data_IF_266723721380
#
_entry.id   IF_266723721380
#
_cell.length_a   1.000
_cell.length_b   1.000
_cell.length_c   1.000
_cell.angle_alpha   90.00
_cell.angle_beta   90.00
_cell.angle_gamma   90.00
#
_symmetry.space_group_name_H-M   'P 1'
#
loop_
_entity.id
_entity.type
_entity.pdbx_description
1 polymer ?
#
# COMPACT_ATOMS: atom_id res chain seq x y z
N UNK A 1 0.07 31.85 -2.29
CA UNK A 1 -0.25 30.32 -1.40
C UNK A 1 1.08 29.30 -1.84
N UNK A 2 1.58 28.84 -3.18
CA UNK A 2 2.56 28.52 -3.64
C UNK A 2 4.29 28.88 -2.89
N UNK A 3 4.25 30.43 -3.04
CA UNK A 3 5.24 31.17 -2.61
C UNK A 3 5.32 30.97 -1.03
N UNK A 4 4.34 31.24 -0.53
CA UNK A 4 4.27 31.32 1.03
C UNK A 4 5.17 29.81 1.44
N UNK A 5 4.09 28.50 0.80
CA UNK A 5 4.64 27.29 0.85
C UNK A 5 6.13 26.85 0.81
N UNK A 6 6.45 27.55 0.03
CA UNK A 6 7.67 27.79 -0.84
C UNK A 6 9.08 28.45 0.29
N UNK A 7 8.66 29.51 1.23
CA UNK A 7 9.58 30.08 1.80
C UNK A 7 9.25 29.30 3.66
N UNK A 8 8.32 28.53 3.63
CA UNK A 8 8.23 27.57 4.79
C UNK A 8 8.91 26.49 4.96
N UNK A 9 9.54 26.09 3.10
CA UNK A 9 10.26 24.75 2.89
C UNK A 9 11.67 25.64 3.10
N UNK A 10 12.15 26.43 2.67
CA UNK A 10 13.58 27.18 2.60
C UNK A 10 13.61 27.72 3.88
N UNK A 11 13.14 28.00 4.49
CA UNK A 11 13.20 27.85 6.04
C UNK A 11 13.38 27.36 7.23
N UNK A 12 12.76 26.04 7.04
CA UNK A 12 12.89 24.58 7.44
C UNK A 12 14.35 24.13 7.26
N UNK A 13 15.03 24.47 5.95
CA UNK A 13 15.86 23.45 4.77
C UNK A 13 17.09 24.46 5.82
N UNK A 14 16.74 25.77 5.83
CA UNK A 14 17.99 26.62 6.73
C UNK A 14 18.04 26.39 7.85
N UNK A 15 16.97 26.21 8.85
CA UNK A 15 16.91 26.67 10.38
C UNK A 15 17.42 25.24 11.15
N UNK A 16 17.10 24.23 10.37
CA UNK A 16 17.42 22.90 11.23
C UNK A 16 18.28 21.93 10.33
N UNK A 17 18.80 21.20 10.89
CA UNK A 17 19.93 20.52 10.70
C UNK A 17 18.77 18.57 10.19
N UNK A 18 18.66 18.50 9.47
CA UNK A 18 18.04 17.54 8.53
C UNK A 18 18.87 16.45 7.39
N UNK A 19 18.12 15.37 7.06
CA UNK A 19 18.85 15.10 5.96
C UNK A 19 17.81 15.02 4.63
N UNK A 20 16.80 15.58 4.50
CA UNK A 20 16.03 15.32 3.67
C UNK A 20 14.81 16.48 3.97
N UNK A 21 13.57 16.56 2.67
CA UNK A 21 12.38 16.77 3.25
C UNK A 21 11.22 16.31 2.32
N UNK A 22 10.28 16.12 3.19
CA UNK A 22 9.17 15.04 2.71
C UNK A 22 8.18 16.40 2.13
N UNK A 23 7.44 16.03 1.55
CA UNK A 23 6.12 16.43 0.90
C UNK A 23 5.03 15.82 0.71
N UNK A 24 3.78 15.59 1.42
CA UNK A 24 2.47 14.94 1.11
C UNK A 24 1.62 15.37 0.85
N UNK A 25 1.69 14.51 -0.76
CA UNK A 25 0.87 15.28 -1.61
C UNK A 25 -0.78 13.96 -1.93
N UNK A 26 -0.66 12.90 -0.95
CA UNK A 26 -1.86 12.01 -1.47
C UNK A 26 -3.20 12.54 -0.80
N UNK A 27 -3.61 13.19 0.32
CA UNK A 27 -4.69 13.53 0.88
C UNK A 27 -5.37 14.56 -0.18
N UNK A 28 -4.91 15.32 -0.71
CA UNK A 28 -5.58 16.41 -0.99
C UNK A 28 -6.42 15.91 -2.28
N UNK A 29 -7.66 16.10 -2.82
CA UNK A 29 -8.48 16.00 -4.04
C UNK A 29 -8.26 16.20 -5.33
N UNK A 30 -7.62 17.64 -5.15
CA UNK A 30 -7.39 17.94 -6.11
C UNK A 30 -6.42 19.38 -6.04
N UNK A 31 -5.50 19.19 -7.07
CA UNK A 31 -4.68 21.07 -6.77
C UNK A 31 -4.84 22.00 -7.84
N UNK A 32 -5.31 21.30 -8.69
CA UNK A 32 -6.15 22.45 -9.64
C UNK A 32 -7.58 22.13 -9.87
N UNK A 33 -8.16 23.41 -10.63
CA UNK A 33 -9.63 23.18 -10.83
C UNK A 33 -9.53 21.65 -12.27
N UNK A 34 -10.80 21.42 -11.94
CA UNK A 34 -10.67 19.62 -13.17
C UNK A 34 -10.14 20.22 -14.45
N UNK A 35 -11.13 21.71 -15.04
CA UNK A 35 -10.91 21.90 -16.56
C UNK A 35 -9.33 22.26 -16.65
N UNK A 36 -8.31 22.63 -15.58
CA UNK A 36 -7.03 23.54 -15.93
C UNK A 36 -5.89 22.15 -15.21
N UNK A 37 -5.96 21.12 -14.97
CA UNK A 37 -5.15 20.06 -14.75
C UNK A 37 -4.23 19.88 -15.39
N UNK A 38 -4.21 20.04 -17.03
CA UNK A 38 -3.31 20.00 -17.89
C UNK A 38 -2.82 20.92 -17.95
N UNK A 39 -2.99 22.05 -17.87
CA UNK A 39 -1.39 23.20 -17.74
C UNK A 39 -1.30 23.34 -16.43
N UNK A 40 -2.18 22.68 -15.34
CA UNK A 40 -1.11 22.70 -13.85
C UNK A 40 -0.28 21.73 -13.97
N UNK A 41 -0.28 20.74 -14.38
CA UNK A 41 1.13 19.71 -14.67
C UNK A 41 2.37 20.48 -14.82
N UNK A 42 2.65 21.52 -15.69
CA UNK A 42 3.88 22.46 -16.19
C UNK A 42 4.26 23.41 -14.53
N UNK A 43 2.95 23.81 -13.99
CA UNK A 43 3.09 24.39 -13.16
C UNK A 43 3.63 23.73 -11.91
N UNK A 44 3.21 22.27 -11.43
CA UNK A 44 3.44 21.55 -10.28
C UNK A 44 4.98 21.18 -10.62
N UNK A 45 5.09 20.93 -11.84
CA UNK A 45 6.63 20.21 -12.25
C UNK A 45 7.86 20.91 -11.81
N UNK A 46 7.43 22.96 -12.51
CA UNK A 46 8.33 23.59 -11.72
C UNK A 46 8.31 23.79 -10.69
N UNK A 47 6.97 23.80 -9.90
CA UNK A 47 7.69 23.81 -8.51
C UNK A 47 7.74 22.68 -7.37
N UNK A 48 8.00 21.65 -8.22
CA UNK A 48 8.54 20.99 -7.25
C UNK A 48 10.20 20.71 -7.79
N UNK A 49 10.42 21.31 -9.09
CA UNK A 49 11.99 21.43 -9.42
C UNK A 49 12.70 22.36 -8.41
N UNK A 50 11.41 23.80 -8.23
CA UNK A 50 12.47 24.35 -7.34
C UNK A 50 12.41 23.96 -6.22
N UNK A 51 11.81 23.57 -5.39
CA UNK A 51 11.40 22.50 -4.08
C UNK A 51 12.81 21.79 -4.27
N UNK A 52 12.83 20.84 -5.01
CA UNK A 52 14.31 19.93 -5.33
C UNK A 52 15.41 20.68 -5.43
N UNK A 53 15.40 21.71 -6.04
CA UNK A 53 16.79 22.59 -6.27
C UNK A 53 17.13 23.10 -4.69
N UNK A 54 16.07 23.69 -4.16
CA UNK A 54 16.34 24.14 -2.83
C UNK A 54 16.64 23.25 -1.74
N UNK A 55 16.28 21.86 -1.65
CA UNK A 55 16.96 20.78 -0.88
C UNK A 55 18.36 20.44 -1.16
N UNK A 56 18.49 20.44 -2.27
CA UNK A 56 19.90 20.18 -2.87
C UNK A 56 21.06 21.28 -2.59
N UNK A 57 20.47 22.66 -2.61
CA UNK A 57 21.53 23.73 -2.32
C UNK A 57 21.61 23.85 -0.90
N UNK A 58 20.41 23.43 0.06
CA UNK A 58 20.80 23.30 1.65
C UNK A 58 21.49 22.29 2.05
N UNK A 59 22.19 21.08 1.01
CA UNK A 59 23.34 19.97 1.30
C UNK A 59 22.83 18.95 0.43
N UNK A 60 23.57 18.99 -0.63
CA UNK A 60 24.18 18.17 -2.08
C UNK A 60 23.48 16.47 -1.62
N UNK A 61 23.80 15.97 -0.44
CA UNK A 61 23.18 14.70 0.42
C UNK A 61 21.77 14.41 0.59
N UNK A 62 21.22 15.71 0.81
CA UNK A 62 19.55 16.18 1.25
C UNK A 62 18.53 15.60 0.53
N UNK A 63 18.10 14.46 0.67
CA UNK A 63 16.85 13.73 0.23
C UNK A 63 15.36 14.59 0.22
N UNK A 64 14.55 14.57 -1.54
CA UNK A 64 13.61 15.35 -1.35
C UNK A 64 12.38 13.88 -1.63
N UNK A 65 11.78 13.11 -0.47
CA UNK A 65 10.90 12.59 -0.35
C UNK A 65 9.58 13.16 -0.85
N UNK A 66 8.42 12.50 -1.59
CA UNK A 66 7.23 13.01 -2.28
C UNK A 66 6.53 11.84 -2.01
N UNK A 67 5.33 12.12 -0.87
CA UNK A 67 3.94 11.16 -0.71
C UNK A 67 3.10 11.29 -1.73
N UNK A 68 2.70 10.43 -1.91
CA UNK A 68 1.76 10.27 -3.64
C UNK A 68 0.79 8.90 -2.89
N UNK A 69 -0.85 8.85 -4.00
CA UNK A 69 -1.24 8.15 -4.44
C UNK A 69 -0.55 6.82 -4.95
N UNK A 70 -0.58 5.64 -4.91
CA UNK A 70 -0.04 5.06 -5.52
C UNK A 70 -0.49 4.60 -7.04
N UNK A 71 -1.12 5.35 -7.30
CA UNK A 71 -1.58 5.17 -9.30
C UNK A 71 -0.91 6.58 -9.86
N UNK A 72 0.18 6.15 -11.30
CA UNK A 72 0.32 7.16 -11.87
C UNK A 72 -0.64 8.29 -12.45
N UNK A 73 -2.03 7.04 -12.37
CA UNK A 73 -2.69 8.11 -13.31
C UNK A 73 -3.51 8.87 -12.80
N UNK A 74 -3.99 8.64 -11.52
CA UNK A 74 -4.12 9.19 -10.26
C UNK A 74 -3.39 10.54 -9.97
N UNK A 75 -2.26 10.78 -9.85
CA UNK A 75 -1.63 11.30 -9.87
C UNK A 75 -1.08 12.07 -10.89
N UNK A 76 -1.67 11.88 -12.24
CA UNK A 76 -1.81 12.77 -13.08
C UNK A 76 -3.47 13.22 -13.77
N UNK A 77 -4.13 12.65 -13.13
CA UNK A 77 -5.10 13.50 -13.01
C UNK A 77 -5.34 14.72 -11.90
N UNK A 78 -4.40 15.08 -10.61
CA UNK A 78 -4.42 15.63 -10.16
C UNK A 78 -3.31 16.54 -10.39
N UNK A 79 -2.90 16.61 -11.12
CA UNK A 79 -1.01 17.44 -11.76
C UNK A 79 -0.41 16.73 -11.41
N UNK A 80 -0.04 15.95 -11.11
CA UNK A 80 1.28 15.34 -10.49
C UNK A 80 1.81 14.49 -11.73
N UNK A 81 2.85 14.83 -12.90
CA UNK A 81 3.18 14.05 -13.84
C UNK A 81 4.45 13.32 -13.14
N UNK A 82 4.44 12.54 -12.74
CA UNK A 82 5.46 11.33 -12.15
C UNK A 82 6.45 10.81 -12.85
N UNK A 83 6.31 10.54 -13.68
CA UNK A 83 7.23 10.24 -15.41
C UNK A 83 7.65 11.44 -15.53
N UNK A 84 7.52 12.60 -15.42
CA UNK A 84 8.40 13.85 -15.65
C UNK A 84 8.84 14.06 -14.74
N UNK A 85 8.95 13.61 -13.38
CA UNK A 85 9.58 14.16 -12.58
C UNK A 85 10.83 13.03 -12.23
N UNK A 86 9.99 12.12 -12.79
CA UNK A 86 11.55 10.75 -12.55
C UNK A 86 12.51 10.89 -13.52
N UNK A 87 11.75 11.05 -14.68
CA UNK A 87 12.40 11.39 -16.51
C UNK A 87 14.00 12.54 -15.77
N UNK A 88 13.26 13.76 -15.03
CA UNK A 88 13.83 15.28 -14.96
C UNK A 88 15.09 14.71 -14.01
N UNK A 89 15.18 13.75 -12.92
CA UNK A 89 15.60 13.13 -11.72
C UNK A 89 15.01 14.59 -10.48
N UNK A 90 14.27 14.77 -10.53
CA UNK A 90 13.74 16.19 -9.60
C UNK A 90 13.11 15.62 -8.54
N UNK A 91 13.37 14.32 -8.38
CA UNK A 91 12.96 13.38 -7.13
C UNK A 91 13.93 12.36 -6.85
N UNK A 92 14.32 12.43 -5.42
CA UNK A 92 14.65 11.00 -4.78
C UNK A 92 14.20 9.85 -4.17
N UNK A 93 12.93 10.34 -3.87
CA UNK A 93 11.81 8.93 -3.28
C UNK A 93 10.55 9.08 -3.38
N UNK A 94 9.96 8.45 -3.69
CA UNK A 94 8.36 8.61 -4.47
C UNK A 94 7.76 7.63 -3.14
N UNK A 95 7.20 8.10 -2.22
CA UNK A 95 6.63 7.59 -1.39
C UNK A 95 5.16 6.95 -1.74
N UNK A 96 4.99 5.92 -2.13
CA UNK A 96 3.53 5.27 -3.03
C UNK A 96 2.08 4.68 -1.96
N UNK A 97 0.88 5.34 -1.70
CA UNK A 97 0.55 5.18 -0.70
C UNK A 97 -1.27 4.86 -1.15
N UNK A 98 -1.45 3.35 -0.79
CA UNK A 98 -2.57 3.45 -1.00
C UNK A 98 -3.76 3.84 -0.20
N UNK A 99 -4.91 4.12 -0.51
CA UNK A 99 -5.89 4.88 0.34
C UNK A 99 -6.85 3.58 0.23
N UNK A 100 -7.09 3.62 1.03
CA UNK A 100 -8.50 2.28 1.21
C UNK A 100 -9.38 3.18 1.96
N UNK A 101 -10.86 2.52 1.50
CA UNK A 101 -11.84 3.30 1.78
C UNK A 101 -12.39 4.02 3.02
N UNK A 102 -11.06 3.73 4.07
CA UNK A 102 -11.73 4.13 5.51
C UNK A 102 -10.06 4.92 5.74
N UNK A 103 -9.06 5.05 4.92
CA UNK A 103 -7.98 5.64 5.13
C UNK A 103 -7.16 4.78 6.37
N UNK A 104 -5.97 4.98 6.15
CA UNK A 104 -5.11 4.14 7.03
C UNK A 104 -4.88 3.04 7.51
N UNK A 105 -5.68 1.89 6.25
CA UNK A 105 -5.90 0.69 6.20
C UNK A 105 -4.84 -0.35 5.52
N UNK A 106 -4.11 -1.56 5.52
CA UNK A 106 -3.56 -2.56 5.29
C UNK A 106 -4.25 -2.94 3.77
N UNK A 107 -4.19 -2.71 2.55
CA UNK A 107 -4.66 -3.45 1.46
C UNK A 107 -3.57 -3.87 0.95
N UNK A 108 -2.98 -5.63 1.08
CA UNK A 108 -2.07 -6.63 1.04
C UNK A 108 -2.19 -6.50 -0.69
N UNK A 109 -3.37 -5.92 -1.17
CA UNK A 109 -3.11 -6.20 -2.68
C UNK A 109 -2.81 -4.94 -3.71
N UNK A 110 -2.50 -3.90 -2.79
CA UNK A 110 -2.00 -2.73 -3.78
C UNK A 110 -1.07 -3.50 -4.42
N UNK A 111 -0.67 -2.15 -5.63
CA UNK A 111 0.22 -2.10 -7.13
C UNK A 111 0.86 -1.23 -7.16
N UNK A 112 2.36 -2.14 -6.58
CA UNK A 112 3.42 -0.71 -6.68
C UNK A 112 4.29 -0.93 -8.22
N UNK A 113 3.86 -1.77 -8.97
CA UNK A 113 4.56 -2.46 -9.98
C UNK A 113 4.61 -1.77 -11.05
N UNK A 114 3.88 -0.80 -11.65
CA UNK A 114 4.02 0.51 -12.55
C UNK A 114 4.38 1.57 -11.98
N UNK A 115 5.07 1.85 -11.00
CA UNK A 115 5.81 3.03 -10.46
C UNK A 115 7.40 2.24 -10.47
N UNK A 116 7.42 1.18 -10.20
CA UNK A 116 8.97 0.31 -9.97
C UNK A 116 9.32 0.59 -11.47
N UNK A 117 8.51 0.35 -12.40
CA UNK A 117 8.95 0.25 -13.26
C UNK A 117 8.97 1.53 -14.05
N UNK A 118 8.28 2.27 -13.73
CA UNK A 118 8.63 3.94 -14.00
C UNK A 118 9.87 4.43 -13.42
N UNK A 119 10.46 4.11 -12.23
CA UNK A 119 11.68 4.73 -11.74
C UNK A 119 13.05 3.37 -12.25
N UNK A 120 12.55 2.64 -12.84
CA UNK A 120 14.05 1.42 -13.19
C UNK A 120 14.98 1.85 -13.35
N UNK A 121 15.40 2.81 -14.44
CA UNK A 121 16.47 3.14 -14.36
C UNK A 121 16.83 4.69 -14.02
N UNK A 122 15.95 5.10 -13.25
CA UNK A 122 16.20 6.61 -12.24
C UNK A 122 17.01 6.18 -10.86
N UNK A 123 17.37 7.23 -10.79
CA UNK A 123 17.81 7.18 -9.30
C UNK A 123 16.79 7.29 -8.24
N UNK A 124 15.74 7.73 -8.77
CA UNK A 124 14.20 7.72 -8.12
C UNK A 124 13.61 6.38 -7.46
N UNK A 125 13.63 6.45 -5.85
CA UNK A 125 13.21 5.18 -4.96
C UNK A 125 12.02 5.10 -4.99
N UNK A 126 11.04 3.62 -4.99
CA UNK A 126 9.91 3.64 -4.69
C UNK A 126 10.09 2.93 -3.81
N UNK A 127 9.25 3.75 -2.41
CA UNK A 127 8.83 3.55 -0.86
C UNK A 127 7.00 2.89 -1.19
N UNK A 128 6.89 2.00 -0.52
CA UNK A 128 5.15 1.26 -0.26
C UNK A 128 5.11 1.67 1.28
N UNK A 129 3.96 2.73 1.37
CA UNK A 129 2.99 2.75 2.57
C UNK A 129 2.42 1.50 2.97
N UNK A 130 3.15 0.90 4.19
CA UNK A 130 1.98 -0.30 5.66
C UNK A 130 1.40 0.50 6.11
N UNK A 131 0.07 0.59 6.29
CA UNK A 131 -0.82 0.95 7.56
C UNK A 131 -0.79 -0.03 8.57
N UNK A 132 -1.06 0.59 9.42
CA UNK A 132 -1.22 -0.15 10.97
C UNK A 132 -2.46 -1.31 11.55
N UNK A 133 -3.31 -0.59 10.39
CA UNK A 133 -4.85 -1.20 10.69
C UNK A 133 -4.90 -1.88 9.42
N UNK A 134 -6.09 -2.87 10.04
CA UNK A 134 -7.45 -3.60 9.36
C UNK A 134 -8.60 -3.03 9.35
N UNK A 135 -8.84 -2.98 7.57
CA UNK A 135 -10.17 -3.15 7.74
C UNK A 135 -11.10 -4.29 7.39
N UNK A 136 -11.98 -4.89 7.94
CA UNK A 136 -12.55 -6.28 8.09
C UNK A 136 -14.09 -5.97 8.58
N UNK A 137 -14.59 -6.47 9.56
CA UNK A 137 -15.86 -6.53 10.07
C UNK A 137 -15.40 -5.00 11.22
N UNK A 138 -14.52 -4.90 11.70
CA UNK A 138 -14.10 -3.73 12.25
C UNK A 138 -12.26 -3.33 12.01
N UNK A 139 -12.31 -2.15 12.34
CA UNK A 139 -11.51 -1.49 11.89
C UNK A 139 -10.62 -1.95 13.81
N UNK A 140 -8.92 -2.47 13.27
CA UNK A 140 -8.67 -3.03 14.57
C UNK A 140 -7.01 -3.05 13.88
N UNK A 141 -5.93 -3.16 14.85
CA UNK A 141 -4.23 -3.13 14.63
C UNK A 141 -4.42 -4.25 14.04
N UNK A 142 -3.27 -4.27 12.99
CA UNK A 142 -2.60 -5.19 12.47
C UNK A 142 -2.07 -6.20 13.14
N UNK A 143 -2.34 -7.84 13.10
CA UNK A 143 -0.93 -8.54 13.60
C UNK A 143 0.62 -8.40 13.03
N UNK A 144 1.27 -9.23 13.31
CA UNK A 144 2.53 -8.87 12.85
C UNK A 144 2.56 -9.78 12.08
N UNK A 145 1.66 -11.20 11.59
CA UNK A 145 1.29 -11.87 10.53
C UNK A 145 0.70 -11.14 9.69
N UNK A 146 -0.40 -10.42 9.22
CA UNK A 146 -1.02 -9.44 8.71
C UNK A 146 0.46 -8.18 8.06
N UNK A 147 0.61 -7.66 8.60
CA UNK A 147 1.67 -6.66 8.33
C UNK A 147 3.29 -7.73 7.86
N UNK A 148 3.38 -8.79 7.79
CA UNK A 148 4.22 -9.60 7.44
C UNK A 148 3.87 -9.97 5.63
N UNK A 149 2.43 -10.38 5.96
CA UNK A 149 1.98 -10.50 4.48
C UNK A 149 1.78 -10.02 3.66
N UNK A 150 1.42 -8.51 3.74
CA UNK A 150 1.47 -6.61 3.52
C UNK A 150 2.52 -6.73 2.84
N UNK A 151 4.00 -6.55 3.72
CA UNK A 151 5.43 -6.22 3.78
C UNK A 151 5.80 -7.50 2.42
N UNK A 152 5.70 -8.57 2.67
CA UNK A 152 6.34 -9.55 1.50
C UNK A 152 5.82 -9.67 0.10
N UNK A 153 3.96 -8.98 0.26
CA UNK A 153 3.88 -8.26 -1.08
C UNK A 153 4.35 -7.58 -1.84
N UNK A 154 4.56 -6.37 -1.12
CA UNK A 154 5.50 -5.48 -1.48
C UNK A 154 6.38 -5.25 -1.75
N UNK A 155 7.64 -6.12 -1.14
CA UNK A 155 9.13 -6.41 -1.27
C UNK A 155 8.88 -7.33 -2.91
N UNK A 156 8.25 -7.96 -3.22
CA UNK A 156 8.26 -8.90 -4.18
C UNK A 156 7.73 -8.01 -5.05
N UNK A 157 7.14 -7.49 -5.36
CA UNK A 157 6.70 -6.27 -6.50
C UNK A 157 8.42 -5.39 -6.59
N UNK A 158 9.83 -5.37 -6.04
CA UNK A 158 11.02 -4.73 -6.81
C UNK A 158 10.81 -3.21 -5.85
N UNK A 159 9.87 -3.15 -5.12
CA UNK A 159 10.11 -1.59 -3.72
C UNK A 159 11.30 -1.73 -3.50
N UNK A 160 11.93 -0.43 -2.80
CA UNK A 160 13.11 0.15 -2.61
C UNK A 160 13.43 -0.10 -1.23
N UNK A 161 11.61 0.15 -0.21
CA UNK A 161 11.67 0.67 0.86
C UNK A 161 10.48 0.69 1.36
N UNK A 162 9.63 0.42 2.33
CA UNK A 162 8.95 0.63 3.25
C UNK A 162 8.30 1.66 4.08
N UNK A 163 7.49 2.41 4.10
CA UNK A 163 7.12 3.84 4.56
C UNK A 163 5.68 3.64 5.71
N UNK A 164 6.63 3.44 7.43
CA UNK A 164 5.17 3.18 8.41
C UNK A 164 4.05 4.25 8.34
N UNK A 165 3.47 4.27 7.79
CA UNK A 165 2.23 5.16 8.48
C UNK A 165 1.10 4.95 9.23
N UNK A 166 0.57 5.89 9.79
CA UNK A 166 -0.22 5.53 11.65
C UNK A 166 0.49 4.83 12.41
N UNK A 167 1.40 4.48 12.55
CA UNK A 167 1.95 3.57 13.08
C UNK A 167 2.02 4.14 14.99
N UNK A 168 2.31 5.27 14.90
CA UNK A 168 2.90 5.84 16.70
C UNK A 168 1.70 6.85 16.99
N UNK A 169 0.45 6.00 17.28
CA UNK A 169 -1.21 6.65 17.52
C UNK A 169 -0.97 6.43 19.03
N UNK A 170 -0.46 5.56 19.53
CA UNK A 170 -0.99 5.27 20.96
C UNK A 170 0.53 4.79 21.83
N UNK A 171 1.01 5.23 22.74
CA UNK A 171 1.99 5.78 23.59
C UNK A 171 1.13 5.03 25.13
N UNK A 172 2.13 4.61 25.85
CA UNK A 172 3.34 3.42 25.49
C UNK A 172 3.06 2.15 24.52
N UNK A 173 4.24 1.95 23.98
CA UNK A 173 3.99 0.84 22.31
C UNK A 173 4.29 -0.45 23.31
N UNK A 174 3.67 -1.59 23.32
CA UNK A 174 3.79 -2.64 23.57
C UNK A 174 4.99 -3.37 22.64
N UNK A 175 5.81 -4.49 23.69
CA UNK A 175 6.67 -5.34 22.28
C UNK A 175 6.01 -5.21 21.32
N UNK A 176 5.77 -5.93 20.91
CA UNK A 176 4.77 -6.27 19.76
C UNK A 176 5.02 -5.62 18.78
N UNK A 177 4.75 -4.26 19.23
CA UNK A 177 5.28 -3.18 17.99
C UNK A 177 6.93 -3.17 17.49
N UNK A 178 7.41 -3.54 18.53
CA UNK A 178 8.97 -3.57 18.16
C UNK A 178 9.43 -4.58 17.52
N UNK A 179 8.93 -5.83 17.98
CA UNK A 179 8.70 -7.31 16.77
C UNK A 179 8.60 -6.90 15.22
N UNK A 180 7.41 -5.72 15.22
CA UNK A 180 6.63 -5.81 13.68
C UNK A 180 7.83 -4.67 12.78
N UNK A 181 8.64 -3.26 13.74
CA UNK A 181 9.81 -3.12 13.16
C UNK A 181 10.88 -3.78 12.79
N UNK A 182 11.24 -4.59 13.75
CA UNK A 182 12.54 -5.24 13.13
C UNK A 182 12.63 -6.36 11.84
N UNK A 183 11.20 -6.63 12.37
CA UNK A 183 10.97 -8.08 10.83
C UNK A 183 10.39 -7.42 9.29
N UNK A 184 9.44 -6.08 9.41
CA UNK A 184 9.20 -5.90 8.17
C UNK A 184 10.29 -5.36 6.95
N UNK A 185 11.47 -4.77 7.62
CA UNK A 185 12.47 -4.30 6.58
C UNK A 185 13.47 -5.25 6.33
N UNK A 186 13.00 -6.55 6.58
CA UNK A 186 13.89 -7.35 5.67
C UNK A 186 13.36 -8.85 5.38
N UNK A 187 13.18 -8.73 3.85
CA UNK A 187 12.16 -10.12 3.72
C UNK A 187 12.89 -11.65 3.79
N UNK A 188 14.20 -11.53 3.81
CA UNK A 188 14.48 -13.12 4.31
C UNK A 188 14.01 -13.50 6.05
N UNK A 189 14.25 -12.79 6.73
CA UNK A 189 13.85 -12.23 7.96
C UNK A 189 12.41 -12.69 8.18
N UNK A 190 11.69 -12.27 7.19
CA UNK A 190 10.12 -12.75 7.37
C UNK A 190 9.43 -13.89 6.31
N UNK A 191 10.07 -14.52 5.71
CA UNK A 191 10.16 -15.32 4.95
C UNK A 191 9.91 -16.98 5.61
N UNK A 192 10.24 -17.18 6.64
CA UNK A 192 9.81 -18.73 7.51
C UNK A 192 8.73 -18.11 8.09
N UNK A 193 8.47 -16.80 8.04
CA UNK A 193 7.62 -16.70 9.32
C UNK A 193 5.99 -17.11 8.91
N UNK A 194 5.30 -16.83 10.31
CA UNK A 194 3.60 -17.04 10.04
C UNK A 194 2.94 -16.33 9.29
N UNK A 195 2.17 -15.62 7.99
CA UNK A 195 1.90 -15.03 7.47
C UNK A 195 0.10 -15.00 7.44
N UNK A 196 -0.49 -14.04 7.64
CA UNK A 196 -2.39 -14.09 6.99
C UNK A 196 -2.02 -13.10 6.43
N UNK A 197 -2.96 -13.74 4.82
CA UNK A 197 -3.14 -13.32 3.95
C UNK A 197 -4.91 -12.93 3.80
N UNK A 198 -5.33 -11.96 3.68
CA UNK A 198 -6.89 -11.50 3.72
C UNK A 198 -7.37 -10.71 2.01
N UNK A 199 -8.48 -10.91 1.92
CA UNK A 199 -9.49 -10.07 0.90
C UNK A 199 -10.02 -9.02 2.20
N UNK A 200 -10.17 -7.60 1.86
CA UNK A 200 -10.17 -6.57 2.35
C UNK A 200 -12.05 -6.95 2.37
N UNK A 201 -12.86 -6.54 3.32
CA UNK A 201 -14.43 -6.89 3.09
C UNK A 201 -14.96 -4.70 2.90
N UNK A 202 -15.81 -4.69 1.96
CA UNK A 202 -16.54 -3.49 2.35
C UNK A 202 -16.68 -3.01 3.82
N UNK A 203 -16.04 -2.47 4.34
CA UNK A 203 -16.25 -2.32 6.02
C UNK A 203 -17.43 -1.15 6.43
N UNK A 204 -17.21 -0.56 7.09
CA UNK A 204 -18.40 0.05 8.33
C UNK A 204 -18.82 1.50 7.15
N UNK A 205 -18.62 1.91 6.34
CA UNK A 205 -19.17 2.65 5.65
C UNK A 205 -20.12 2.13 4.80
N UNK A 206 -21.19 1.90 4.82
CA UNK A 206 -22.08 1.74 3.41
C UNK A 206 -22.12 3.39 2.62
N UNK A 207 -22.10 4.33 3.11
CA UNK A 207 -22.09 6.12 2.58
C UNK A 207 -20.98 6.22 2.03
N UNK A 208 -19.83 5.82 1.94
CA UNK A 208 -18.91 6.26 1.65
C UNK A 208 -18.37 5.97 0.14
N UNK A 209 -18.56 7.20 -0.77
CA UNK A 209 -18.37 7.01 -2.17
C UNK A 209 -17.48 5.69 -2.56
N UNK A 210 -17.61 5.54 -4.00
CA UNK A 210 -17.00 4.09 -3.67
C UNK A 210 -15.76 5.14 -4.85
N UNK A 211 -14.34 4.80 -3.75
CA UNK A 211 -13.64 5.52 -4.24
C UNK A 211 -13.01 3.59 -5.22
N UNK A 212 -12.65 3.87 -6.61
CA UNK A 212 -12.74 3.00 -7.52
C UNK A 212 -12.92 1.80 -7.07
N UNK A 213 -14.31 1.30 -8.02
CA UNK A 213 -14.62 -0.07 -6.87
C UNK A 213 -14.09 -1.11 -7.21
N UNK A 214 -13.36 -1.21 -8.26
CA UNK A 214 -13.01 -2.46 -8.85
C UNK A 214 -11.84 -3.31 -8.14
N UNK A 215 -10.79 -2.70 -7.50
CA UNK A 215 -9.47 -2.77 -7.09
C UNK A 215 -9.91 -2.91 -5.14
N UNK A 216 -10.66 -2.56 -4.30
CA UNK A 216 -10.83 -2.71 -3.18
C UNK A 216 -12.20 -3.44 -2.44
N UNK A 217 -13.11 -3.47 -3.02
CA UNK A 217 -14.28 -4.09 -2.69
C UNK A 217 -14.45 -5.35 -3.20
N UNK A 218 -13.81 -6.36 -3.13
CA UNK A 218 -13.79 -7.93 -3.42
C UNK A 218 -14.96 -8.82 -2.44
N UNK A 219 -15.20 -7.91 -0.96
CA UNK A 219 -16.17 -8.87 -0.59
C UNK A 219 -16.89 -7.69 0.44
N UNK A 220 -18.18 -8.08 0.53
CA UNK A 220 -19.10 -9.55 0.43
C UNK A 220 -19.22 -9.41 -0.79
N UNK A 221 -19.70 -10.83 -1.85
CA UNK A 221 -19.92 -10.77 -2.71
C UNK A 221 -21.57 -12.05 -2.37
N UNK A 222 -22.47 -11.49 -2.98
CA UNK A 222 -23.77 -12.72 -2.90
C UNK A 222 -23.21 -13.67 -3.75
N UNK A 223 -23.72 -14.97 -3.10
CA UNK A 223 -23.42 -16.12 -3.70
C UNK A 223 -24.96 -16.59 -3.97
N UNK A 224 -24.69 -17.18 -5.46
CA UNK A 224 -25.97 -17.54 -5.65
C UNK A 224 -25.71 -18.95 -6.33
N UNK A 225 -27.24 -19.93 -6.14
CA UNK A 225 -26.95 -21.47 -6.15
C UNK A 225 -26.82 -21.65 -7.85
N UNK A 226 -25.78 -22.98 -8.02
CA UNK A 226 -24.90 -23.14 -9.09
C UNK A 226 -23.70 -21.76 -9.49
N UNK A 227 -24.11 -20.93 -8.88
CA UNK A 227 -22.56 -19.54 -9.97
C UNK A 227 -21.76 -19.79 -8.85
N UNK A 228 -20.22 -19.79 -9.66
CA UNK A 228 -19.72 -19.49 -9.16
C UNK A 228 -18.67 -18.27 -8.62
N UNK A 229 -18.51 -17.91 -7.89
CA UNK A 229 -17.80 -16.84 -7.59
C UNK A 229 -16.46 -16.73 -7.16
N UNK A 230 -15.38 -16.18 -8.43
CA UNK A 230 -13.66 -15.75 -8.03
C UNK A 230 -13.47 -14.63 -7.48
N UNK A 231 -12.70 -15.01 -6.72
CA UNK A 231 -11.69 -13.99 -5.53
C UNK A 231 -10.63 -14.16 -5.43
N UNK A 232 -10.00 -12.95 -6.51
CA UNK A 232 -8.31 -13.31 -6.48
C UNK A 232 -7.54 -12.34 -5.64
N UNK A 233 -6.66 -12.63 -4.88
CA UNK A 233 -5.48 -12.00 -4.12
C UNK A 233 -4.25 -12.55 -4.38
N UNK A 234 -2.76 -11.56 -4.26
CA UNK A 234 -1.50 -12.12 -4.29
C UNK A 234 -1.47 -12.83 -3.10
N UNK A 235 -0.37 -13.81 -3.15
CA UNK A 235 0.57 -14.31 -2.09
C UNK A 235 1.71 -14.86 -3.06
N UNK A 236 2.12 -14.34 -2.20
CA UNK A 236 4.06 -13.68 -2.53
C UNK A 236 5.21 -14.67 -1.91
N UNK A 237 4.58 -15.52 -0.87
CA UNK A 237 5.26 -16.63 -0.43
C UNK A 237 5.82 -17.47 -1.23
N UNK A 238 6.57 -18.06 -1.18
CA UNK A 238 7.41 -19.36 -1.93
C UNK A 238 7.47 -20.55 -0.87
N UNK A 239 6.04 -21.09 -0.96
CA UNK A 239 5.40 -22.11 -0.54
C UNK A 239 6.32 -23.21 -1.20
N UNK A 240 6.72 -23.53 -1.70
CA UNK A 240 7.24 -24.51 -2.64
C UNK A 240 8.58 -24.61 -2.25
N UNK A 241 9.61 -23.73 -1.63
CA UNK A 241 11.27 -23.76 -1.26
C UNK A 241 10.79 -23.89 -0.01
N UNK A 242 9.94 -23.65 1.11
CA UNK A 242 9.69 -24.10 2.19
C UNK A 242 9.47 -25.21 2.70
N UNK A 243 8.61 -26.07 1.71
CA UNK A 243 7.87 -27.11 2.21
C UNK A 243 9.08 -27.74 1.76
N UNK A 244 9.67 -27.91 0.82
CA UNK A 244 11.31 -28.70 0.51
C UNK A 244 12.01 -28.62 1.94
N UNK A 245 12.32 -28.19 2.70
CA UNK A 245 12.90 -28.16 3.82
C UNK A 245 12.03 -28.34 5.19
N UNK A 246 10.81 -28.86 5.10
CA UNK A 246 9.75 -29.30 6.05
C UNK A 246 9.65 -28.03 7.46
N UNK A 247 9.64 -26.67 6.03
CA UNK A 247 9.09 -25.27 7.18
C UNK A 247 7.37 -25.10 6.77
N UNK A 248 6.57 -25.65 6.14
CA UNK A 248 5.51 -25.55 5.86
C UNK A 248 4.89 -26.90 6.86
N UNK A 249 4.11 -25.98 7.98
CA UNK A 249 3.60 -26.87 8.89
C UNK A 249 2.20 -27.34 8.08
N UNK A 250 1.38 -26.14 8.18
CA UNK A 250 -0.18 -25.72 7.82
C UNK A 250 -0.71 -24.52 6.91
N UNK A 251 -0.89 -24.89 5.82
CA UNK A 251 -1.52 -23.21 4.90
C UNK A 251 -3.48 -24.00 5.14
N UNK A 252 -3.78 -23.24 5.52
CA UNK A 252 -5.42 -22.68 6.40
C UNK A 252 -6.30 -21.38 5.05
N UNK A 253 -7.06 -22.15 4.28
CA UNK A 253 -7.85 -20.82 3.75
C UNK A 253 -9.14 -20.70 4.66
N UNK A 254 -9.55 -19.22 5.60
CA UNK A 254 -10.68 -19.29 5.68
C UNK A 254 -11.50 -18.68 4.97
N UNK A 255 -13.46 -19.07 4.83
CA UNK A 255 -13.75 -18.01 4.01
C UNK A 255 -14.95 -17.97 4.84
N UNK A 256 -15.59 -16.53 5.43
CA UNK A 256 -16.78 -16.58 6.15
C UNK A 256 -18.40 -16.19 5.23
N UNK A 257 -18.65 -17.05 5.38
CA UNK A 257 -20.06 -17.15 4.49
C UNK A 257 -21.40 -17.09 5.67
N UNK A 258 -22.24 -16.14 4.96
CA UNK A 258 -23.84 -15.66 6.06
C UNK A 258 -24.46 -16.24 5.58
N UNK A 259 -25.99 -16.35 6.28
CA UNK A 259 -27.41 -16.51 5.79
C UNK A 259 -27.58 -18.05 5.34
N UNK A 260 -26.75 -18.58 5.67
CA UNK A 260 -26.61 -20.75 5.53
C UNK A 260 -26.94 -21.34 6.29
N UNK A 261 -28.19 -22.26 5.84
CA UNK A 261 -28.21 -23.28 6.89
C UNK A 261 -27.52 -24.29 6.62
N UNK A 262 -27.50 -25.41 7.53
CA UNK A 262 -26.87 -26.91 7.98
C UNK A 262 -27.08 -27.76 7.07
N UNK A 263 -28.11 -27.30 5.89
CA UNK A 263 -28.24 -28.44 4.57
C UNK A 263 -27.49 -27.70 3.12
N UNK A 264 -26.84 -26.45 3.43
CA UNK A 264 -26.35 -25.96 2.19
C UNK A 264 -24.82 -26.32 2.00
N UNK A 265 -24.41 -26.86 1.03
CA UNK A 265 -23.56 -27.23 0.86
C UNK A 265 -22.81 -26.31 -0.06
N UNK A 266 -21.10 -26.19 -0.04
CA UNK A 266 -20.39 -25.29 -0.70
C UNK A 266 -19.49 -26.40 -1.40
N UNK A 267 -18.74 -26.16 -2.81
CA UNK A 267 -17.66 -26.21 -3.02
C UNK A 267 -16.80 -25.08 -3.47
N UNK A 268 -15.53 -25.44 -2.83
CA UNK A 268 -14.03 -24.86 -3.34
C UNK A 268 -13.21 -25.00 -4.52
N UNK A 269 -12.64 -23.97 -4.97
CA UNK A 269 -11.65 -24.24 -5.89
C UNK A 269 -10.17 -23.16 -5.93
N UNK A 270 -9.34 -23.56 -5.55
CA UNK A 270 -7.89 -22.92 -5.69
C UNK A 270 -7.12 -23.12 -6.86
N UNK A 271 -6.90 -22.32 -7.16
CA UNK A 271 -6.02 -22.06 -8.81
C UNK A 271 -6.64 -22.70 -9.69
N UNK A 272 -7.96 -23.05 -10.19
CA UNK A 272 -8.94 -24.27 -10.49
C UNK A 272 -9.20 -25.35 -10.80
N UNK A 273 -8.48 -25.91 -9.11
CA UNK A 273 -8.98 -27.15 -8.67
C UNK A 273 -9.83 -27.58 -7.72
N UNK A 274 -10.27 -28.54 -7.64
CA UNK A 274 -11.48 -28.50 -6.88
C UNK A 274 -10.86 -29.27 -5.38
N UNK A 275 -10.53 -28.67 -4.43
CA UNK A 275 -10.81 -28.84 -2.61
C UNK A 275 -11.34 -29.97 -2.56
N UNK A 276 -10.88 -31.28 -2.27
CA UNK A 276 -11.60 -32.46 -1.52
C UNK A 276 -12.44 -32.03 -0.30
N UNK A 277 -13.67 -32.75 -0.15
CA UNK A 277 -14.94 -32.05 1.12
C UNK A 277 -14.10 -32.58 2.77
N UNK A 278 -12.85 -33.53 2.43
CA UNK A 278 -12.17 -34.68 3.51
C UNK A 278 -11.26 -32.97 4.01
N UNK A 279 -11.16 -32.17 3.20
CA UNK A 279 -10.28 -30.33 3.79
C UNK A 279 -11.42 -29.56 4.40
N UNK A 280 -12.29 -30.00 3.71
CA UNK A 280 -13.23 -28.72 4.40
C UNK A 280 -13.91 -28.56 5.83
N UNK A 281 -13.96 -28.05 6.33
CA UNK A 281 -14.37 -27.77 7.90
C UNK A 281 -15.55 -26.71 7.95
N UNK A 282 -16.81 -27.01 8.82
CA UNK A 282 -17.75 -26.15 9.42
C UNK A 282 -17.01 -25.80 10.28
N UNK A 283 -16.94 -24.21 10.84
CA UNK A 283 -16.73 -24.06 12.18
C UNK A 283 -17.96 -23.35 13.07
#
# INVERSE_FOLDING_TARGET
>A
MRQERFELIEETLKNYDIDGFELQMNYLPYYFHPDGVEAGRDIMTAWIRRVYEAVKDSGSQRELAIRIPNSIEDCLAKGMDLREWIGQGIVDVLIAEELGDVGGTIIQSADFRPMVEAARNAPCRIQAVVHSQVDSDRLFDASIEIVRAAATNYWSQGIDGLYLAHWFVYWPYEDSFYGKLREVADPEIMAPRDKCYFVPTAGRLPEAPPVKADVMRRLPVELEVGKPVTVQFPISDDLERWKDVDRVQQVLLRARITGTTEIDQFGFKLNGETLPEVLLRKI
#
